data_IF_869453809764
#
_entry.id   IF_869453809764
#
_cell.length_a   1.000
_cell.length_b   1.000
_cell.length_c   1.000
_cell.angle_alpha   90.00
_cell.angle_beta   90.00
_cell.angle_gamma   90.00
#
_symmetry.space_group_name_H-M   'P 1'
#
loop_
_entity.id
_entity.type
_entity.pdbx_description
1 polymer ?
#
# COMPACT_ATOMS: atom_id res chain seq x y z
N UNK A 1 -3.70 -4.12 26.74
CA UNK A 1 -3.85 -2.91 27.34
C UNK A 1 -3.56 -1.77 26.35
N UNK A 2 -4.88 -1.09 26.54
CA UNK A 2 -5.32 0.13 25.38
C UNK A 2 -4.18 1.30 26.16
N UNK A 3 -3.09 2.01 24.88
CA UNK A 3 -2.35 2.81 25.80
C UNK A 3 -3.01 4.50 25.24
N UNK A 4 -3.92 4.82 25.80
CA UNK A 4 -4.77 6.33 25.62
C UNK A 4 -3.53 7.28 24.81
N UNK A 5 -2.27 7.62 25.09
CA UNK A 5 -1.13 8.43 24.19
C UNK A 5 -1.18 8.02 22.79
N UNK A 6 -0.89 6.62 22.60
CA UNK A 6 -0.71 6.08 21.37
C UNK A 6 -2.04 6.05 20.50
N UNK A 7 -3.16 6.05 21.18
CA UNK A 7 -4.59 6.76 20.68
C UNK A 7 -4.80 7.98 19.59
N UNK A 8 -4.58 8.80 20.73
CA UNK A 8 -4.65 10.21 20.31
C UNK A 8 -3.48 10.75 19.47
N UNK A 9 -2.19 10.11 19.43
CA UNK A 9 -1.16 10.32 18.40
C UNK A 9 -1.72 9.83 17.12
N UNK A 10 -2.23 8.72 17.11
CA UNK A 10 -2.67 8.09 16.07
C UNK A 10 -3.91 8.90 15.14
N UNK A 11 -4.91 9.62 16.32
CA UNK A 11 -6.09 10.55 15.84
C UNK A 11 -5.34 11.82 14.83
N UNK A 12 -4.34 11.96 15.54
CA UNK A 12 -4.08 13.61 14.98
C UNK A 12 -3.83 13.22 14.00
N UNK A 13 -2.59 12.34 13.45
CA UNK A 13 -2.36 11.93 11.99
C UNK A 13 -3.19 11.70 11.35
N UNK A 14 -4.14 10.96 11.67
CA UNK A 14 -5.13 10.59 10.51
C UNK A 14 -5.84 11.92 10.48
N UNK A 15 -6.12 13.05 11.12
CA UNK A 15 -6.76 14.04 11.44
C UNK A 15 -5.79 15.33 10.55
N UNK A 16 -4.56 15.24 10.59
CA UNK A 16 -3.39 15.91 9.61
C UNK A 16 -3.52 15.26 8.02
N UNK A 17 -3.76 13.95 7.83
CA UNK A 17 -3.58 13.38 6.99
C UNK A 17 -5.13 13.89 5.68
N UNK A 18 -6.19 13.58 6.55
CA UNK A 18 -7.53 14.12 5.58
C UNK A 18 -7.48 15.54 5.23
N UNK A 19 -6.28 16.61 5.55
CA UNK A 19 -6.67 17.51 4.87
C UNK A 19 -5.94 18.03 3.81
N UNK A 20 -4.66 17.16 3.63
CA UNK A 20 -4.51 17.32 2.34
C UNK A 20 -4.75 16.71 1.34
N UNK A 21 -5.90 16.16 1.76
CA UNK A 21 -7.22 15.58 -0.29
C UNK A 21 -6.63 14.00 -0.81
N UNK A 22 -7.35 13.60 -1.08
CA UNK A 22 -7.04 12.02 -1.59
C UNK A 22 -7.87 11.27 -0.45
N UNK A 23 -7.36 9.90 -0.58
CA UNK A 23 -7.63 8.73 0.53
C UNK A 23 -6.59 9.01 1.87
N UNK A 24 -6.43 9.00 2.93
CA UNK A 24 -5.78 9.39 4.00
C UNK A 24 -4.56 8.10 4.42
N UNK A 25 -5.36 6.75 3.56
CA UNK A 25 -4.70 5.77 4.31
C UNK A 25 -3.80 5.16 3.30
N UNK A 26 -3.90 5.92 2.02
CA UNK A 26 -3.13 5.51 1.12
C UNK A 26 -1.70 6.76 1.56
N UNK A 27 -1.64 7.55 1.77
CA UNK A 27 -0.41 8.53 2.38
C UNK A 27 0.05 8.39 3.04
N UNK A 28 -0.80 7.47 4.38
CA UNK A 28 -0.36 6.96 5.86
C UNK A 28 0.45 5.73 5.31
N UNK A 29 -0.06 5.02 4.72
CA UNK A 29 1.05 3.70 3.88
C UNK A 29 2.60 4.15 3.11
N UNK A 30 1.95 4.88 2.90
CA UNK A 30 3.05 5.60 1.49
C UNK A 30 4.09 5.72 2.87
N UNK A 31 3.89 7.08 3.64
CA UNK A 31 4.89 7.32 4.64
C UNK A 31 5.25 6.41 5.25
N UNK A 32 4.84 5.23 5.90
CA UNK A 32 5.45 3.98 6.53
C UNK A 32 6.28 3.67 5.76
N UNK A 33 5.62 3.06 4.48
CA UNK A 33 6.73 2.54 3.52
C UNK A 33 7.60 3.09 3.16
N UNK A 34 7.90 4.70 3.06
CA UNK A 34 8.85 5.06 3.15
C UNK A 34 9.79 5.12 4.26
N UNK A 35 9.49 5.52 5.55
CA UNK A 35 10.23 5.57 6.52
C UNK A 35 10.89 4.09 6.94
N UNK A 36 10.22 3.12 6.46
CA UNK A 36 10.45 1.63 6.72
C UNK A 36 11.74 1.57 5.83
N UNK A 37 12.30 2.08 4.42
CA UNK A 37 12.96 2.11 3.22
C UNK A 37 14.29 2.67 3.80
N UNK A 38 14.35 4.04 4.73
CA UNK A 38 14.51 5.18 4.91
C UNK A 38 15.61 4.29 6.20
N UNK A 39 15.23 3.78 6.73
CA UNK A 39 15.92 3.43 8.36
C UNK A 39 16.54 1.60 7.94
N UNK A 40 16.23 1.36 6.47
CA UNK A 40 17.46 0.50 6.26
C UNK A 40 18.95 0.29 6.45
N UNK A 41 19.28 0.84 7.20
CA UNK A 41 20.83 1.05 7.60
C UNK A 41 21.72 -0.37 7.77
N UNK A 42 22.89 -0.33 7.05
CA UNK A 42 23.98 -1.37 7.41
C UNK A 42 23.83 -2.35 8.52
N UNK A 43 23.71 -1.38 9.91
CA UNK A 43 23.28 -2.34 11.31
C UNK A 43 21.61 -2.92 10.91
N UNK A 44 21.12 -1.81 10.48
CA UNK A 44 19.21 -2.79 10.58
C UNK A 44 19.21 -4.05 9.76
N UNK A 45 19.82 -3.93 8.43
CA UNK A 45 19.82 -4.99 7.41
C UNK A 45 20.79 -6.40 7.95
N UNK A 46 21.88 -6.20 8.78
CA UNK A 46 22.17 -7.42 9.53
C UNK A 46 21.57 -7.91 10.59
N UNK A 47 20.59 -7.26 11.01
CA UNK A 47 19.65 -7.70 12.43
C UNK A 47 18.89 -8.98 11.84
N UNK A 48 18.63 -9.60 12.71
CA UNK A 48 18.10 -11.58 12.58
C UNK A 48 16.23 -11.27 11.82
N UNK A 49 15.45 -10.03 12.72
CA UNK A 49 14.30 -10.47 12.19
C UNK A 49 14.39 -9.46 10.37
N UNK A 50 15.02 -8.51 10.37
CA UNK A 50 14.98 -8.07 8.84
C UNK A 50 15.34 -9.12 8.09
N UNK A 51 16.40 -9.36 8.53
CA UNK A 51 17.01 -10.79 7.71
C UNK A 51 16.40 -11.71 7.38
N UNK A 52 15.61 -12.69 8.00
CA UNK A 52 14.30 -13.11 8.06
C UNK A 52 13.28 -12.92 7.43
N UNK A 53 12.93 -11.93 7.42
CA UNK A 53 11.66 -10.72 6.68
C UNK A 53 12.02 -10.98 5.31
N UNK A 54 13.02 -10.35 5.12
CA UNK A 54 13.77 -10.38 3.54
C UNK A 54 14.26 -11.23 2.61
N UNK A 55 14.24 -12.85 3.41
CA UNK A 55 14.52 -13.66 3.14
C UNK A 55 13.52 -14.91 2.33
N UNK A 56 12.56 -14.40 3.48
CA UNK A 56 11.06 -15.22 3.20
C UNK A 56 10.17 -14.63 2.28
N UNK A 57 10.64 -13.18 1.84
CA UNK A 57 9.83 -12.36 0.89
C UNK A 57 11.07 -12.40 -0.73
N UNK A 58 12.31 -13.30 -0.53
CA UNK A 58 13.12 -13.23 -1.95
C UNK A 58 13.70 -11.52 -1.60
N UNK A 59 13.51 -11.06 -1.07
CA UNK A 59 13.71 -9.56 -0.77
C UNK A 59 13.06 -8.78 -1.20
N UNK A 60 12.55 -7.63 -1.63
CA UNK A 60 11.85 -6.08 -2.40
C UNK A 60 10.82 -6.48 -3.36
N UNK A 61 9.67 -6.09 -3.31
CA UNK A 61 8.59 -6.60 -4.65
C UNK A 61 9.22 -5.03 -5.69
N UNK A 62 9.01 -5.51 -6.52
CA UNK A 62 9.42 -4.63 -7.77
C UNK A 62 9.33 -2.85 -7.48
N UNK A 63 7.68 -2.35 -6.82
CA UNK A 63 7.94 -1.28 -6.42
C UNK A 63 8.82 -0.74 -5.48
N UNK A 64 9.09 -1.76 -4.48
CA UNK A 64 9.49 -1.17 -3.28
C UNK A 64 11.18 -0.92 -3.69
N UNK A 65 11.70 -2.57 -4.41
CA UNK A 65 13.59 -2.46 -4.92
C UNK A 65 13.44 -1.06 -5.68
N UNK A 66 12.70 -0.56 -6.66
CA UNK A 66 13.05 0.52 -7.20
C UNK A 66 12.97 2.20 -6.17
N UNK A 67 11.86 2.00 -5.52
CA UNK A 67 11.62 3.27 -4.51
C UNK A 67 13.09 2.83 -3.31
N UNK A 68 13.90 1.80 -2.94
CA UNK A 68 14.88 1.59 -2.03
C UNK A 68 15.97 2.14 -2.89
N UNK A 69 16.18 1.90 -4.39
CA UNK A 69 17.07 2.06 -5.04
C UNK A 69 17.30 3.95 -5.02
N UNK A 70 16.53 4.46 -4.78
CA UNK A 70 16.62 5.79 -4.92
C UNK A 70 16.77 6.28 -3.32
N UNK A 71 16.54 5.54 -2.78
CA UNK A 71 17.11 6.31 -0.91
C UNK A 71 18.53 6.27 -1.08
N UNK A 72 19.05 7.40 -0.61
CA UNK A 72 20.75 7.70 -0.68
C UNK A 72 22.12 6.78 0.67
N UNK A 73 22.65 6.65 -0.12
CA UNK A 73 23.53 5.42 0.59
C UNK A 73 22.82 3.99 0.48
N UNK A 74 21.76 3.98 0.22
CA UNK A 74 20.87 2.12 0.03
C UNK A 74 22.06 1.20 -0.78
N UNK A 75 22.60 1.47 -1.48
CA UNK A 75 23.42 0.48 -2.40
C UNK A 75 24.18 -0.82 -1.93
N UNK A 76 24.90 0.08 -0.78
CA UNK A 76 25.62 -1.57 -0.29
C UNK A 76 24.33 -2.36 0.67
N UNK A 77 23.27 -1.83 1.39
CA UNK A 77 22.31 -2.23 1.80
C UNK A 77 21.87 -3.43 0.88
N UNK A 78 21.59 -2.88 -0.48
CA UNK A 78 20.96 -3.63 -1.71
C UNK A 78 21.74 -4.60 -2.07
N UNK A 79 23.11 -4.31 -2.34
CA UNK A 79 24.34 -6.00 -2.25
C UNK A 79 24.31 -6.64 -1.21
N UNK A 80 24.17 -6.39 0.30
CA UNK A 80 24.10 -7.67 1.21
C UNK A 80 22.66 -8.52 0.84
N UNK A 81 21.84 -7.77 0.82
CA UNK A 81 20.49 -8.29 0.85
C UNK A 81 20.31 -9.89 -0.26
N UNK A 82 20.98 -8.78 -1.39
CA UNK A 82 20.39 -9.53 -2.55
C UNK A 82 21.56 -10.48 -2.82
N UNK A 83 23.04 -10.57 -2.43
CA UNK A 83 23.76 -11.42 -2.69
C UNK A 83 23.31 -12.36 -1.75
N UNK A 84 22.91 -12.30 -0.57
CA UNK A 84 22.16 -13.46 0.67
C UNK A 84 20.97 -14.54 -0.15
N UNK A 85 20.66 -13.35 -0.65
CA UNK A 85 19.06 -14.12 -1.84
C UNK A 85 19.67 -14.68 -2.82
N UNK A 86 20.67 -14.28 -3.43
CA UNK A 86 21.19 -15.13 -4.52
C UNK A 86 22.13 -16.30 -4.42
N UNK A 87 22.54 -15.78 -3.18
CA UNK A 87 23.43 -17.10 -2.52
C UNK A 87 22.30 -18.19 -1.99
N UNK A 88 21.01 -18.19 -1.18
CA UNK A 88 19.96 -18.99 -1.32
C UNK A 88 19.43 -19.62 -2.45
N UNK A 89 19.08 -19.25 -3.45
CA UNK A 89 18.66 -19.05 -4.89
C UNK A 89 19.27 -20.28 -5.51
N UNK A 90 20.85 -20.06 -5.51
CA UNK A 90 21.65 -20.89 -6.38
C UNK A 90 21.97 -21.94 -5.64
N UNK A 91 21.86 -22.20 -4.09
CA UNK A 91 21.48 -23.55 -3.39
C UNK A 91 20.26 -24.15 -3.75
N UNK A 92 18.87 -23.44 -3.57
CA UNK A 92 17.85 -24.15 -3.89
C UNK A 92 17.42 -24.52 -5.55
N UNK A 93 18.56 -24.38 -6.14
CA UNK A 93 17.91 -24.75 -7.80
C UNK A 93 19.34 -25.57 -8.13
N UNK A 94 19.88 -25.81 -6.79
CA UNK A 94 21.07 -26.76 -7.19
C UNK A 94 20.50 -27.93 -8.00
N UNK A 95 20.67 -27.85 -8.95
CA UNK A 95 20.34 -29.86 -9.26
C UNK A 95 21.37 -30.79 -9.35
N UNK A 96 21.24 -31.48 -8.52
CA UNK A 96 22.44 -32.14 -8.00
C UNK A 96 22.62 -33.28 -9.34
N UNK A 97 23.05 -33.00 -10.77
CA UNK A 97 23.39 -33.51 -11.84
C UNK A 97 24.26 -34.96 -12.01
N UNK A 98 25.06 -35.47 -10.64
CA UNK A 98 25.49 -36.35 -10.47
C UNK A 98 25.83 -36.69 -9.24
N UNK A 99 24.17 -37.81 -9.33
CA UNK A 99 24.48 -38.73 -8.49
C UNK A 99 23.80 -40.13 -9.12
N UNK A 100 24.61 -41.31 -9.50
CA UNK A 100 23.88 -42.70 -9.84
C UNK A 100 23.20 -43.52 -8.68
N UNK A 101 23.26 -42.77 -7.50
CA UNK A 101 22.95 -43.62 -6.58
C UNK A 101 21.86 -43.59 -5.75
N UNK A 102 20.90 -42.25 -5.44
CA UNK A 102 19.59 -42.21 -4.74
C UNK A 102 18.28 -42.32 -5.70
N UNK A 103 18.21 -43.59 -5.65
CA UNK A 103 17.07 -44.09 -6.41
C UNK A 103 15.53 -43.88 -5.60
N UNK A 104 15.47 -43.31 -4.46
CA UNK A 104 14.68 -42.27 -4.12
C UNK A 104 13.95 -41.31 -3.64
N UNK A 105 15.21 -40.34 -4.07
CA UNK A 105 14.62 -38.57 -4.10
C UNK A 105 14.59 -38.38 -4.77
N UNK A 106 12.72 -38.08 -5.10
CA UNK A 106 12.53 -37.44 -6.39
C UNK A 106 12.54 -36.09 -6.70
N UNK A 107 13.76 -36.00 -7.73
CA UNK A 107 13.94 -34.62 -8.40
C UNK A 107 13.29 -34.02 -8.26
N UNK A 108 12.82 -32.90 -8.04
CA UNK A 108 11.62 -31.91 -7.89
C UNK A 108 11.49 -31.46 -9.85
N UNK A 109 10.21 -31.30 -9.57
CA UNK A 109 9.78 -31.33 -11.49
C UNK A 109 10.29 -29.58 -11.69
N UNK A 110 10.52 -28.93 -12.94
CA UNK A 110 10.38 -27.61 -13.04
C UNK A 110 9.40 -27.01 -11.99
N UNK A 111 7.99 -27.39 -12.39
CA UNK A 111 6.71 -26.72 -11.71
C UNK A 111 7.00 -26.93 -10.05
N UNK A 112 7.23 -27.26 -9.71
CA UNK A 112 7.61 -27.78 -8.08
C UNK A 112 8.73 -26.51 -7.74
N UNK A 113 9.74 -26.62 -8.69
CA UNK A 113 10.58 -25.69 -8.32
C UNK A 113 10.37 -24.40 -8.45
N UNK A 114 9.52 -23.81 -9.58
CA UNK A 114 9.01 -22.42 -9.84
C UNK A 114 8.01 -22.25 -8.56
N UNK A 115 7.32 -23.25 -7.71
CA UNK A 115 6.34 -22.96 -6.37
C UNK A 115 7.73 -22.34 -5.52
N UNK A 116 8.45 -23.43 -5.57
CA UNK A 116 9.56 -22.94 -4.23
C UNK A 116 9.99 -21.45 -4.86
N UNK A 117 10.34 -21.18 -5.75
CA UNK A 117 10.85 -19.89 -5.84
C UNK A 117 10.09 -18.95 -5.95
N UNK A 118 8.82 -19.04 -5.63
CA UNK A 118 7.61 -18.09 -5.29
C UNK A 118 7.91 -17.55 -3.59
N UNK A 119 8.14 -16.12 -3.32
CA UNK A 119 7.73 -15.48 -2.35
C UNK A 119 7.30 -16.12 -1.13
N UNK A 120 7.03 -16.43 -0.05
CA UNK A 120 6.24 -17.33 1.14
C UNK A 120 5.57 -15.76 1.40
N UNK A 121 5.49 -14.67 1.50
CA UNK A 121 5.33 -13.31 2.16
C UNK A 121 5.20 -12.85 0.95
N UNK A 122 5.09 -10.72 1.35
CA UNK A 122 4.75 -10.03 0.84
C UNK A 122 6.57 -9.45 1.50
N UNK A 123 6.78 -8.86 0.78
CA UNK A 123 7.90 -8.29 0.81
C UNK A 123 8.10 -7.31 1.92
N UNK A 124 8.44 -6.74 2.84
CA UNK A 124 9.11 -6.27 4.01
C UNK A 124 7.91 -4.66 4.17
N UNK A 125 8.43 -3.84 3.04
CA UNK A 125 7.89 -2.42 2.73
C UNK A 125 6.17 -2.64 2.67
N UNK A 126 5.73 -3.80 1.75
CA UNK A 126 4.63 -3.33 1.50
C UNK A 126 3.77 -4.47 2.92
N UNK A 127 3.82 -5.03 3.65
CA UNK A 127 3.53 -5.62 5.13
C UNK A 127 3.77 -4.20 5.92
N UNK A 128 4.54 -3.20 5.89
CA UNK A 128 4.39 -2.19 7.15
C UNK A 128 3.33 -1.43 6.55
N UNK A 129 3.36 -1.33 4.65
CA UNK A 129 2.18 -0.27 4.45
C UNK A 129 0.53 -0.87 4.75
N UNK A 130 0.58 -2.58 4.48
CA UNK A 130 -1.06 -3.03 5.35
C UNK A 130 -0.72 -2.95 6.48
N UNK A 131 0.03 -3.17 7.50
CA UNK A 131 -0.03 -3.13 8.96
C UNK A 131 -0.53 -1.46 9.50
N UNK A 132 0.01 -0.39 8.92
CA UNK A 132 -0.20 0.74 8.67
C UNK A 132 -1.59 1.20 8.39
N UNK A 133 -2.56 0.40 6.96
CA UNK A 133 -3.63 0.64 6.58
C UNK A 133 -4.59 -0.05 7.33
N UNK A 134 -4.27 -1.51 8.20
CA UNK A 134 -5.16 -1.90 9.12
C UNK A 134 -5.25 -0.86 10.66
N UNK A 135 -4.21 -0.45 11.00
CA UNK A 135 -4.57 -0.13 12.41
C UNK A 135 -5.05 1.43 11.89
N UNK A 136 -5.21 2.26 10.84
CA UNK A 136 -5.38 3.85 10.53
C UNK A 136 -7.18 3.19 10.10
N UNK A 137 -7.32 2.08 9.57
CA UNK A 137 -8.84 1.57 9.38
C UNK A 137 -9.47 1.55 10.64
N UNK A 138 -8.70 1.21 11.53
CA UNK A 138 -9.60 0.84 13.35
C UNK A 138 -9.51 2.36 13.60
N UNK A 139 -8.71 3.29 13.33
CA UNK A 139 -8.89 4.57 14.31
C UNK A 139 -9.48 5.20 13.82
N UNK A 140 -10.00 4.85 12.21
CA UNK A 140 -10.74 6.06 11.08
C UNK A 140 -12.60 5.00 11.73
N UNK A 141 -12.66 4.05 11.55
CA UNK A 141 -14.18 3.37 12.63
C UNK A 141 -14.48 3.64 13.69
N UNK A 142 -13.69 4.42 14.87
CA UNK A 142 -13.44 4.78 16.07
C UNK A 142 -13.87 6.24 16.11
N UNK A 143 -13.55 7.04 15.11
CA UNK A 143 -13.56 8.76 14.79
C UNK A 143 -14.46 9.07 14.26
N UNK A 144 -14.93 7.92 12.74
CA UNK A 144 -16.21 8.26 11.82
C UNK A 144 -17.71 8.90 12.42
N UNK A 145 -17.94 8.69 13.93
CA UNK A 145 -19.19 9.47 15.09
C UNK A 145 -18.62 10.56 15.03
N UNK A 146 -17.60 11.45 14.60
CA UNK A 146 -17.54 12.22 14.97
C UNK A 146 -17.82 13.26 13.83
N UNK A 147 -18.75 14.31 13.51
CA UNK A 147 -18.90 14.81 12.11
C UNK A 147 -18.18 15.90 11.53
N UNK A 148 -16.98 16.44 12.88
CA UNK A 148 -15.63 17.01 11.44
C UNK A 148 -14.95 15.88 10.87
N UNK A 149 -14.73 14.30 11.07
CA UNK A 149 -14.01 13.25 10.57
C UNK A 149 -15.06 13.41 9.33
N UNK A 150 -15.98 12.63 9.33
CA UNK A 150 -16.88 12.74 8.34
C UNK A 150 -16.93 13.66 7.12
N UNK A 151 -17.11 14.95 7.41
CA UNK A 151 -17.14 16.13 6.42
C UNK A 151 -15.59 16.19 5.89
N UNK A 152 -14.71 15.75 6.49
CA UNK A 152 -13.22 16.04 5.87
C UNK A 152 -12.91 14.87 5.70
N UNK A 153 -13.73 13.40 6.02
CA UNK A 153 -13.36 12.56 4.37
C UNK A 153 -13.69 12.72 3.88
N UNK A 154 -15.21 13.31 3.65
CA UNK A 154 -15.78 13.23 2.46
C UNK A 154 -15.22 14.67 0.91
N UNK A 155 -14.28 15.77 1.75
CA UNK A 155 -13.94 16.83 1.42
C UNK A 155 -12.49 15.97 0.63
N UNK A 156 -11.82 15.05 1.35
CA UNK A 156 -10.74 14.33 0.67
C UNK A 156 -11.27 13.83 -0.22
N UNK A 157 -12.10 13.61 -0.83
CA UNK A 157 -12.78 12.42 -1.58
C UNK A 157 -13.01 11.21 -1.40
N UNK A 158 -13.25 11.12 0.07
CA UNK A 158 -13.34 9.09 0.41
C UNK A 158 -11.62 8.73 0.37
N UNK A 159 -12.26 7.47 0.69
CA UNK A 159 -10.88 6.03 0.66
C UNK A 159 -11.51 5.47 -0.79
N UNK A 160 -10.51 5.00 -0.98
CA UNK A 160 -9.87 4.71 -2.60
C UNK A 160 -10.32 3.05 -2.38
N UNK A 161 -11.19 2.44 -3.63
CA UNK A 161 -11.75 1.42 -3.28
C UNK A 161 -11.17 0.12 -2.37
N UNK A 162 -9.89 0.25 -2.50
CA UNK A 162 -9.14 -1.17 -1.58
C UNK A 162 -8.89 -0.80 -0.46
N UNK A 163 -9.12 0.65 0.32
CA UNK A 163 -9.11 0.98 1.48
C UNK A 163 -10.36 1.34 1.94
N UNK A 164 -11.21 0.83 1.56
CA UNK A 164 -12.86 0.90 1.60
C UNK A 164 -12.69 -0.61 2.49
N UNK A 165 -12.67 -1.29 1.04
CA UNK A 165 -12.92 -2.70 1.16
C UNK A 165 -12.03 -3.28 2.60
N UNK A 166 -10.53 -2.80 2.53
CA UNK A 166 -10.32 -3.07 4.12
C UNK A 166 -11.12 -2.40 4.70
N UNK A 167 -11.11 -1.41 4.92
CA UNK A 167 -12.04 -0.57 6.30
C UNK A 167 -13.02 -1.32 6.92
N UNK A 168 -14.33 -2.08 5.56
CA UNK A 168 -15.59 -2.65 5.72
C UNK A 168 -15.22 -3.89 6.42
N UNK A 169 -13.93 -4.29 6.09
CA UNK A 169 -13.51 -5.82 6.13
C UNK A 169 -13.14 -6.19 7.88
N UNK A 170 -12.60 -4.49 8.27
CA UNK A 170 -11.93 -4.48 9.66
C UNK A 170 -13.06 -4.48 10.99
N UNK A 171 -12.32 -4.79 12.19
CA UNK A 171 -13.48 -5.17 13.24
C UNK A 171 -13.86 -4.04 13.63
N UNK A 172 -15.34 -3.53 13.78
CA UNK A 172 -15.77 -2.39 13.94
C UNK A 172 -17.46 -2.24 14.16
N UNK A 173 -17.96 -0.83 14.49
CA UNK A 173 -19.42 -1.56 14.69
C UNK A 173 -20.09 -1.20 13.47
N UNK A 174 -21.13 -1.92 13.07
CA UNK A 174 -22.10 -1.72 12.25
C UNK A 174 -22.45 -0.59 12.00
N UNK A 175 -22.66 0.64 12.86
CA UNK A 175 -23.33 1.91 12.69
C UNK A 175 -22.35 2.77 11.71
N UNK A 176 -20.72 2.68 12.46
CA UNK A 176 -19.45 2.88 11.83
C UNK A 176 -20.01 2.54 10.77
N UNK A 177 -19.69 2.02 10.20
CA UNK A 177 -19.61 1.51 8.60
C UNK A 177 -20.87 1.97 7.59
N UNK A 178 -21.82 1.80 8.05
CA UNK A 178 -22.98 2.55 7.71
C UNK A 178 -22.86 4.22 7.40
N UNK A 179 -22.27 4.81 8.61
CA UNK A 179 -21.49 6.31 8.50
C UNK A 179 -20.58 6.34 7.42
N UNK A 180 -19.62 5.39 7.33
CA UNK A 180 -18.32 5.55 6.42
C UNK A 180 -18.75 5.42 5.13
N UNK A 181 -19.99 4.39 4.81
CA UNK A 181 -20.24 4.24 3.54
C UNK A 181 -21.41 5.68 3.24
N UNK A 182 -21.92 5.84 3.64
CA UNK A 182 -22.67 7.28 3.51
C UNK A 182 -21.75 8.39 2.88
N UNK A 183 -20.80 8.33 3.78
CA UNK A 183 -19.36 9.26 3.57
C UNK A 183 -19.08 9.20 1.75
N UNK A 184 -18.78 7.84 1.41
CA UNK A 184 -18.79 7.26 0.34
C UNK A 184 -19.18 7.42 -0.34
N UNK A 185 -20.70 7.28 -0.26
CA UNK A 185 -21.87 7.30 -1.31
C UNK A 185 -21.74 8.89 -1.87
N UNK A 186 -21.65 9.54 -0.84
CA UNK A 186 -21.49 11.25 -1.32
C UNK A 186 -20.44 11.46 -2.15
N UNK A 187 -18.98 11.15 -1.42
CA UNK A 187 -18.25 11.82 -2.68
C UNK A 187 -18.24 10.93 -3.50
N UNK A 188 -18.50 9.82 -4.33
CA UNK A 188 -18.57 9.10 -5.20
C UNK A 188 -19.99 9.84 -5.87
N UNK A 189 -21.00 10.34 -5.68
CA UNK A 189 -22.08 10.92 -6.00
C UNK A 189 -21.60 12.03 -7.09
N UNK A 190 -20.60 13.08 -6.07
CA UNK A 190 -20.02 14.05 -6.65
C UNK A 190 -19.39 14.10 -7.75
N UNK A 191 -18.03 13.10 -7.60
CA UNK A 191 -17.37 12.59 -8.64
C UNK A 191 -17.90 12.31 -10.06
N UNK A 192 -19.08 11.42 -9.41
CA UNK A 192 -19.55 10.60 -11.14
C UNK A 192 -20.22 12.72 -11.71
N UNK A 193 -21.10 13.01 -11.03
CA UNK A 193 -21.68 14.37 -11.71
C UNK A 193 -20.39 15.33 -12.05
N UNK A 194 -19.16 15.49 -11.47
CA UNK A 194 -17.73 15.73 -12.62
C UNK A 194 -17.52 14.82 -13.58
N UNK A 195 -17.41 14.03 -13.45
CA UNK A 195 -16.96 13.03 -14.74
C UNK A 195 -17.99 13.29 -16.12
N UNK A 196 -19.65 13.12 -15.45
CA UNK A 196 -20.53 13.18 -16.65
C UNK A 196 -20.11 14.52 -17.43
N UNK A 197 -19.43 15.36 -16.39
CA UNK A 197 -19.31 17.03 -17.21
C UNK A 197 -18.18 16.78 -17.74
N UNK A 198 -17.11 16.14 -17.53
CA UNK A 198 -15.92 16.09 -18.32
C UNK A 198 -16.05 15.46 -19.40
N UNK A 199 -16.93 14.43 -19.67
CA UNK A 199 -17.34 13.83 -20.91
C UNK A 199 -17.97 14.59 -21.66
N UNK A 200 -19.12 15.43 -21.19
CA UNK A 200 -20.16 16.21 -21.87
C UNK A 200 -18.85 17.42 -22.72
N UNK A 201 -17.80 18.15 -21.46
CA UNK A 201 -17.63 19.11 -22.75
C UNK A 201 -16.48 18.66 -23.86
N UNK A 202 -16.35 17.25 -23.91
CA UNK A 202 -15.13 16.62 -24.41
C UNK A 202 -16.13 16.23 -25.88
N UNK A 203 -17.30 16.58 -25.82
CA UNK A 203 -17.87 16.65 -26.98
C UNK A 203 -17.41 17.22 -27.88
N UNK A 204 -17.66 17.56 -28.93
CA UNK A 204 -17.14 18.95 -30.12
C UNK A 204 -18.27 20.16 -29.89
N UNK A 205 -19.13 19.62 -30.04
CA UNK A 205 -20.28 20.49 -29.90
C UNK A 205 -20.07 21.94 -28.36
N UNK A 206 -19.44 21.38 -27.26
CA UNK A 206 -18.81 22.15 -26.02
C UNK A 206 -17.53 22.37 -25.94
N UNK A 207 -16.59 22.38 -26.94
CA UNK A 207 -14.93 22.56 -26.70
C UNK A 207 -14.86 24.12 -26.41
N UNK A 208 -15.76 25.01 -26.21
CA UNK A 208 -15.47 25.87 -26.10
C UNK A 208 -15.63 26.10 -24.77
N UNK A 209 -16.37 25.83 -23.98
CA UNK A 209 -16.60 25.77 -22.40
C UNK A 209 -15.69 25.84 -21.91
N UNK A 210 -15.18 26.73 -20.84
CA UNK A 210 -14.17 26.77 -20.20
C UNK A 210 -13.95 25.47 -18.93
N UNK A 211 -13.21 24.77 -18.60
CA UNK A 211 -12.77 23.81 -17.65
C UNK A 211 -13.07 24.19 -16.42
N UNK A 212 -13.74 23.39 -15.74
CA UNK A 212 -14.01 23.63 -14.07
C UNK A 212 -13.40 22.62 -13.09
N UNK A 213 -13.98 22.19 -12.10
CA UNK A 213 -13.93 21.31 -11.34
C UNK A 213 -13.56 19.69 -11.82
N UNK A 214 -14.49 19.82 -12.75
CA UNK A 214 -14.22 18.48 -13.53
C UNK A 214 -13.01 17.83 -14.35
N UNK A 215 -12.11 19.07 -14.66
CA UNK A 215 -10.66 18.88 -15.16
C UNK A 215 -9.80 18.10 -14.75
N UNK A 216 -9.57 17.94 -13.74
CA UNK A 216 -8.82 16.18 -12.98
C UNK A 216 -9.82 15.40 -12.60
N UNK A 217 -11.47 15.21 -12.72
CA UNK A 217 -12.06 14.22 -12.14
C UNK A 217 -11.66 12.89 -12.82
N UNK A 218 -10.97 12.52 -13.74
CA UNK A 218 -10.66 11.29 -14.51
C UNK A 218 -9.60 11.21 -13.66
N UNK A 219 -8.73 11.52 -13.08
CA UNK A 219 -7.58 11.39 -12.26
C UNK A 219 -8.01 10.93 -10.72
N UNK A 220 -9.16 11.76 -10.13
CA UNK A 220 -8.99 11.84 -8.69
C UNK A 220 -10.32 10.36 -8.99
N UNK A 221 -11.20 9.54 -10.32
CA UNK A 221 -11.70 8.48 -10.05
C UNK A 221 -10.54 7.72 -10.05
N UNK A 222 -9.33 7.40 -10.55
CA UNK A 222 -7.96 6.34 -11.14
C UNK A 222 -7.89 6.76 -9.22
N UNK A 223 -7.85 7.74 -8.78
CA UNK A 223 -7.15 7.62 -7.19
C UNK A 223 -8.60 6.75 -6.59
N UNK A 224 -9.64 6.86 -6.52
CA UNK A 224 -10.62 6.43 -6.07
C UNK A 224 -11.07 4.94 -6.11
N UNK A 225 -10.71 4.43 -7.28
CA UNK A 225 -10.50 3.19 -7.68
C UNK A 225 -9.57 2.24 -7.55
N UNK A 226 -8.42 2.50 -7.83
CA UNK A 226 -7.22 1.99 -7.75
C UNK A 226 -5.95 2.45 -6.57
N UNK A 227 -5.74 3.35 -6.08
CA UNK A 227 -5.74 4.34 -4.94
C UNK A 227 -4.73 5.72 -5.29
N UNK A 228 -4.15 6.20 -4.11
CA UNK A 228 -3.33 7.51 -4.80
C UNK A 228 -2.10 7.26 -5.10
N UNK A 229 -1.53 7.29 -6.60
CA UNK A 229 -0.08 7.27 -6.98
C UNK A 229 0.82 8.35 -6.11
N UNK A 230 1.57 8.16 -5.49
CA UNK A 230 1.85 8.88 -4.44
C UNK A 230 3.65 8.83 -4.87
N UNK A 231 4.09 8.23 -5.66
CA UNK A 231 4.83 7.88 -6.69
C UNK A 231 5.17 8.94 -7.68
N UNK A 232 4.09 9.35 -7.76
CA UNK A 232 4.11 10.65 -9.10
C UNK A 232 3.95 12.67 -8.79
N UNK A 233 3.97 12.35 -7.11
CA UNK A 233 3.46 13.87 -6.98
C UNK A 233 4.98 14.77 -7.24
N UNK A 234 5.77 13.55 -6.78
CA UNK A 234 7.20 13.78 -6.68
C UNK A 234 7.82 14.42 -8.09
#
# INVERSE_FOLDING_TARGET
>A
MFNPKLSQALQAELRETLERGGCPLCRLTARAEKAFLDSLTYERILDLGTREELKRSRGMCLRHARAWREVHGSALGIAIVYEITIKDLLRDTELELESPLKFWETCPTPARLAEDLEPATLCPACRRGADTAARFANVLLQDIHQESVRVALEQAGGLCLPHLRLTLTTRGSVEAKHLLLAVERRAWASLRTELQEFIRKNDYRFHDEPQGPERDSWLRALDALVGLDLDREA
#
